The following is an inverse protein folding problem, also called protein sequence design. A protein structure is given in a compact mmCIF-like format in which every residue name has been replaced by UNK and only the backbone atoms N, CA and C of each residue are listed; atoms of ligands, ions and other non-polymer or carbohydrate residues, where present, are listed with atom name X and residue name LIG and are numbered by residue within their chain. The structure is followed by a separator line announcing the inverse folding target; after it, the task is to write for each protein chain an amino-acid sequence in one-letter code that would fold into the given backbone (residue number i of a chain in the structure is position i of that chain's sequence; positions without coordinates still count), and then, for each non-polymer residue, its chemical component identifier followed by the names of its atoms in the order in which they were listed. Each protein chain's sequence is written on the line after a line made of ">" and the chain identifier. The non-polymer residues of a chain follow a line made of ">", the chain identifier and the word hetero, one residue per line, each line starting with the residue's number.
data_IF_038705441381
#
_entry.id   IF_038705441381
#
_cell.length_a   1.000
_cell.length_b   1.000
_cell.length_c   1.000
_cell.angle_alpha   90.00
_cell.angle_beta   90.00
_cell.angle_gamma   90.00
#
_symmetry.space_group_name_H-M   'P 1'
#
loop_
_entity.id
_entity.type
_entity.pdbx_description
1 polymer ?
#
# COMPACT_ATOMS: atom_id res chain seq x y z
N UNK A 1 25.60 8.39 -22.41
CA UNK A 1 25.44 8.92 -21.47
C UNK A 1 24.41 9.97 -21.12
N UNK A 2 24.16 11.09 -22.14
CA UNK A 2 23.27 11.67 -22.14
C UNK A 2 21.69 11.77 -22.01
N UNK A 3 21.40 10.54 -22.01
CA UNK A 3 19.72 9.81 -21.85
C UNK A 3 19.83 9.91 -20.18
N UNK A 4 20.05 8.94 -19.50
CA UNK A 4 20.59 8.69 -18.46
C UNK A 4 20.23 10.05 -17.20
N UNK A 5 20.64 10.77 -17.52
CA UNK A 5 20.35 12.15 -16.33
C UNK A 5 18.90 12.49 -16.73
N UNK A 6 18.06 12.67 -17.71
CA UNK A 6 16.78 12.86 -17.71
C UNK A 6 15.59 12.27 -17.32
N UNK A 7 16.24 11.26 -17.11
CA UNK A 7 15.21 9.99 -15.94
C UNK A 7 14.99 10.24 -14.99
N UNK A 8 16.08 10.43 -14.38
CA UNK A 8 16.69 10.93 -12.89
C UNK A 8 15.76 12.24 -12.72
N UNK A 9 16.00 12.97 -13.15
CA UNK A 9 15.36 14.28 -13.27
C UNK A 9 13.69 14.16 -12.94
N UNK A 10 13.11 13.45 -13.96
CA UNK A 10 11.93 12.89 -13.99
C UNK A 10 10.96 12.21 -13.01
N UNK A 11 11.87 11.39 -12.51
CA UNK A 11 11.46 10.71 -11.23
C UNK A 11 11.58 11.39 -9.96
N UNK A 12 12.38 12.10 -10.26
CA UNK A 12 12.67 12.77 -8.75
C UNK A 12 11.58 14.57 -9.08
N UNK A 13 11.23 14.92 -10.24
CA UNK A 13 9.97 15.76 -10.01
C UNK A 13 8.54 15.40 -9.81
N UNK A 14 8.37 13.63 -10.51
CA UNK A 14 7.21 13.07 -10.18
C UNK A 14 6.88 12.88 -8.58
N UNK A 15 7.86 12.48 -7.98
CA UNK A 15 8.04 12.23 -6.25
C UNK A 15 7.48 13.77 -5.68
N UNK A 16 8.15 14.61 -6.02
CA UNK A 16 7.83 16.27 -5.51
C UNK A 16 6.62 16.69 -5.96
N UNK A 17 6.21 16.50 -6.70
CA UNK A 17 5.03 17.07 -7.53
C UNK A 17 4.01 16.13 -6.73
N UNK A 18 4.20 14.81 -6.33
CA UNK A 18 2.94 13.53 -5.47
C UNK A 18 3.27 14.27 -3.95
N UNK A 19 4.68 14.56 -3.52
CA UNK A 19 4.42 14.83 -2.10
C UNK A 19 3.90 16.22 -1.83
N UNK A 20 3.82 17.48 -3.07
CA UNK A 20 3.18 18.50 -2.86
C UNK A 20 1.77 18.34 -3.06
N UNK A 21 1.27 17.59 -3.71
CA UNK A 21 -0.53 17.55 -3.85
C UNK A 21 -0.51 16.62 -2.65
N UNK A 22 -0.27 15.67 -2.03
CA UNK A 22 -0.89 15.22 -0.86
C UNK A 22 -1.06 16.10 0.42
N UNK A 23 0.38 17.03 -0.06
CA UNK A 23 0.16 18.82 1.26
C UNK A 23 -1.04 18.83 1.11
N UNK A 24 -1.16 19.47 0.13
CA UNK A 24 -2.57 20.59 -0.49
C UNK A 24 -3.54 19.85 -0.42
N UNK A 25 -3.72 18.91 -0.31
CA UNK A 25 -5.17 18.19 -0.35
C UNK A 25 -6.07 18.25 1.31
N UNK A 26 -4.95 17.74 2.25
CA UNK A 26 -4.76 17.46 3.44
C UNK A 26 -4.93 19.24 4.22
N UNK A 27 -4.12 20.12 3.50
CA UNK A 27 -4.12 21.61 4.06
C UNK A 27 -5.95 22.02 3.55
N UNK A 28 -6.15 21.92 2.69
CA UNK A 28 -7.71 22.15 1.94
C UNK A 28 -8.92 21.29 2.66
N UNK A 29 -8.82 20.50 3.31
CA UNK A 29 -9.59 19.21 4.14
C UNK A 29 -9.90 19.65 5.67
N UNK A 30 -8.65 20.45 5.97
CA UNK A 30 -8.63 20.76 7.51
C UNK A 30 -9.84 22.11 7.32
N UNK A 31 -11.38 21.57 8.07
CA UNK A 31 -11.85 22.28 8.78
C UNK A 31 -11.35 23.50 9.41
N UNK A 32 -11.24 24.78 9.68
CA UNK A 32 -11.05 25.71 10.49
C UNK A 32 -12.07 26.02 11.69
N UNK A 33 -11.90 24.35 12.21
CA UNK A 33 -12.65 24.47 13.48
C UNK A 33 -12.01 25.19 15.11
N UNK A 34 -11.98 26.47 15.26
CA UNK A 34 -11.29 27.18 16.28
C UNK A 34 -11.01 26.30 17.79
N UNK A 35 -10.11 26.76 17.68
CA UNK A 35 -9.33 26.34 19.36
C UNK A 35 -9.87 27.13 19.91
N UNK A 36 -10.61 26.26 21.02
CA UNK A 36 -10.62 26.30 22.63
C UNK A 36 -11.84 25.13 22.78
N UNK A 37 -11.93 24.23 23.55
CA UNK A 37 -12.39 23.64 24.43
C UNK A 37 -11.27 22.53 25.34
N UNK A 38 -11.92 22.78 27.02
CA UNK A 38 -10.96 22.74 27.81
C UNK A 38 -10.81 21.02 28.27
N UNK A 39 -11.24 20.56 27.72
CA UNK A 39 -11.27 18.80 28.03
C UNK A 39 -10.13 18.36 27.10
N UNK A 40 -9.32 17.46 27.91
CA UNK A 40 -8.26 16.93 27.47
C UNK A 40 -8.46 15.77 26.24
N UNK A 41 -9.17 15.91 25.42
CA UNK A 41 -9.13 14.88 23.86
C UNK A 41 -8.15 15.90 23.31
N UNK A 42 -7.32 15.30 23.45
CA UNK A 42 -5.79 15.69 22.02
C UNK A 42 -6.73 15.33 20.09
N UNK A 43 -6.66 16.19 19.56
CA UNK A 43 -7.25 16.22 18.22
C UNK A 43 -6.66 15.01 17.88
N UNK A 44 -6.95 13.89 17.95
CA UNK A 44 -6.23 12.72 16.97
C UNK A 44 -6.51 12.62 15.26
N UNK A 45 -7.20 13.48 15.07
CA UNK A 45 -7.60 13.86 13.40
C UNK A 45 -6.48 14.07 12.73
N UNK A 46 -5.79 15.38 13.40
CA UNK A 46 -4.76 16.17 12.32
C UNK A 46 -3.07 15.24 12.71
N UNK A 47 -3.01 14.29 13.60
CA UNK A 47 -1.99 13.29 13.99
C UNK A 47 -1.91 12.46 13.33
N UNK A 48 -3.54 11.84 12.95
CA UNK A 48 -3.51 10.90 12.07
C UNK A 48 -2.79 10.97 10.72
N UNK A 49 -3.33 12.16 10.31
CA UNK A 49 -3.28 13.11 8.71
C UNK A 49 -1.52 13.25 8.42
N UNK A 50 -0.89 13.69 9.44
CA UNK A 50 0.47 13.53 9.58
C UNK A 50 1.34 12.59 9.74
N UNK A 51 0.91 11.47 10.10
CA UNK A 51 1.26 9.93 10.45
C UNK A 51 1.18 9.58 8.98
N UNK A 52 -0.04 9.81 8.06
CA UNK A 52 -0.50 9.22 6.88
C UNK A 52 0.43 9.73 5.85
N UNK A 53 0.50 11.09 5.32
CA UNK A 53 1.15 11.90 4.65
C UNK A 53 2.76 11.23 4.92
N UNK A 54 3.63 11.00 5.71
CA UNK A 54 4.89 10.65 5.84
C UNK A 54 4.99 9.31 5.98
N UNK A 55 4.05 8.44 5.69
CA UNK A 55 4.00 6.84 5.57
C UNK A 55 4.29 7.01 3.93
N UNK A 56 2.51 7.90 3.46
CA UNK A 56 3.11 8.02 2.03
C UNK A 56 4.13 8.34 1.13
N UNK A 57 4.94 9.21 1.89
CA UNK A 57 5.98 9.57 1.53
C UNK A 57 7.27 8.84 1.80
N UNK A 58 6.93 7.82 2.70
CA UNK A 58 8.02 6.79 2.67
C UNK A 58 7.76 5.61 1.99
N UNK A 59 6.88 5.47 1.80
CA UNK A 59 6.46 4.19 0.88
C UNK A 59 6.65 4.80 -0.55
N UNK A 60 6.30 5.68 -0.77
CA UNK A 60 7.35 6.22 -2.49
C UNK A 60 8.51 6.42 -2.80
N UNK A 61 9.15 7.25 -1.49
CA UNK A 61 10.86 6.95 -1.57
C UNK A 61 11.22 5.62 -1.94
N UNK A 62 10.35 4.67 -0.61
CA UNK A 62 11.23 2.84 -0.58
C UNK A 62 11.07 2.15 -2.11
N UNK A 63 9.53 2.78 -3.18
CA UNK A 63 9.12 2.31 -3.90
C UNK A 63 10.25 2.90 -5.22
N UNK A 64 10.60 3.99 -4.98
CA UNK A 64 11.80 4.07 -6.31
C UNK A 64 12.49 3.82 -6.14
N UNK A 65 13.58 3.83 -5.05
CA UNK A 65 14.55 2.71 -4.51
C UNK A 65 14.59 1.00 -5.02
N UNK A 66 13.84 0.51 -4.39
CA UNK A 66 13.18 -0.92 -5.21
C UNK A 66 13.40 -1.23 -6.80
N UNK A 67 12.68 -0.01 -7.19
CA UNK A 67 12.60 0.39 -8.74
C UNK A 67 14.14 0.59 -9.47
N UNK A 68 14.76 1.73 -8.73
CA UNK A 68 15.88 2.15 -9.54
C UNK A 68 17.22 0.22 -8.99
N UNK A 69 17.16 -0.27 -7.73
CA UNK A 69 18.05 -1.45 -7.73
C UNK A 69 17.58 -2.79 -8.84
N UNK A 70 16.31 -3.09 -8.86
CA UNK A 70 15.60 -3.49 -9.64
C UNK A 70 16.16 -3.88 -11.10
N UNK A 71 15.48 -2.59 -11.57
CA UNK A 71 16.74 -2.22 -12.79
C UNK A 71 18.17 -2.48 -13.55
N UNK A 72 18.92 -2.41 -12.09
CA UNK A 72 20.43 -2.25 -12.42
C UNK A 72 20.21 -4.02 -12.31
N UNK A 73 19.89 -4.84 -11.96
CA UNK A 73 19.81 -6.69 -11.62
C UNK A 73 19.46 -6.82 -13.34
N UNK A 74 18.38 -6.17 -13.64
CA UNK A 74 17.95 -6.68 -15.08
C UNK A 74 18.19 -6.37 -16.22
N UNK A 75 19.59 -5.84 -16.10
CA UNK A 75 20.69 -5.51 -17.17
C UNK A 75 21.52 -6.28 -17.74
N UNK A 76 21.62 -7.66 -16.60
CA UNK A 76 22.53 -8.46 -17.12
C UNK A 76 21.55 -9.70 -17.88
N UNK A 77 20.20 -9.73 -17.38
CA UNK A 77 20.03 -11.25 -17.94
C UNK A 77 18.93 -10.79 -19.79
N UNK A 78 19.55 -10.94 -20.60
CA UNK A 78 18.43 -10.89 -21.78
C UNK A 78 17.77 -11.94 -22.06
N UNK A 79 17.01 -11.84 -21.65
CA UNK A 79 15.36 -12.28 -21.97
C UNK A 79 14.25 -12.10 -22.07
N UNK A 80 13.51 -12.00 -23.05
CA UNK A 80 11.59 -11.20 -23.27
C UNK A 80 10.66 -11.33 -22.31
N UNK A 81 10.59 -10.82 -21.65
CA UNK A 81 9.42 -10.64 -20.50
C UNK A 81 9.06 -9.64 -20.83
N UNK A 82 7.53 -9.01 -21.70
CA UNK A 82 7.07 -7.89 -21.53
C UNK A 82 7.54 -6.72 -20.84
N UNK A 83 8.33 -6.35 -21.11
CA UNK A 83 8.79 -4.63 -20.79
C UNK A 83 7.55 -3.66 -20.39
N UNK A 84 6.63 -3.80 -19.12
CA UNK A 84 6.01 -2.94 -18.85
C UNK A 84 6.25 -1.46 -18.43
N UNK A 85 6.27 -0.53 -19.84
CA UNK A 85 7.12 0.50 -19.75
C UNK A 85 6.91 1.57 -18.47
N UNK A 86 8.24 1.68 -17.94
CA UNK A 86 7.95 2.62 -17.07
C UNK A 86 6.74 3.56 -16.88
N UNK A 87 6.68 4.48 -18.10
CA UNK A 87 5.31 4.97 -18.71
C UNK A 87 4.09 4.28 -18.42
N UNK A 88 3.69 3.12 -18.40
CA UNK A 88 2.59 2.59 -18.30
C UNK A 88 2.34 2.32 -16.57
N UNK A 89 3.21 2.30 -16.03
CA UNK A 89 2.92 1.98 -14.83
C UNK A 89 3.01 3.49 -14.18
N UNK A 90 3.75 4.61 -14.76
CA UNK A 90 3.69 5.62 -13.92
C UNK A 90 2.14 6.67 -14.01
N UNK A 91 1.74 5.95 -15.12
CA UNK A 91 0.15 6.44 -15.64
C UNK A 91 -0.87 5.73 -14.69
N UNK A 92 -0.73 4.49 -14.86
CA UNK A 92 -1.70 3.80 -13.60
C UNK A 92 -1.34 4.19 -11.72
N UNK A 93 -0.40 4.88 -12.06
CA UNK A 93 -0.04 5.40 -10.45
C UNK A 93 -0.82 6.25 -10.07
N UNK A 94 -0.80 7.44 -11.16
CA UNK A 94 -1.37 8.56 -11.44
C UNK A 94 -2.83 7.92 -11.09
N UNK A 95 -3.38 7.50 -11.93
CA UNK A 95 -5.13 6.91 -12.09
C UNK A 95 -5.73 6.53 -10.75
N UNK A 96 -4.66 5.89 -9.75
CA UNK A 96 -4.95 5.15 -8.78
C UNK A 96 -4.92 6.28 -7.52
N UNK A 97 -3.93 6.95 -7.38
CA UNK A 97 -4.08 8.32 -6.73
C UNK A 97 -5.16 9.75 -7.22
N UNK A 98 -5.94 9.64 -8.30
CA UNK A 98 -6.83 10.49 -9.19
C UNK A 98 -7.87 9.77 -8.17
N UNK A 99 -8.41 8.59 -8.28
CA UNK A 99 -9.08 7.93 -7.42
C UNK A 99 -9.48 8.14 -6.37
N UNK A 100 -8.63 7.61 -5.16
CA UNK A 100 -8.70 7.65 -4.16
C UNK A 100 -8.78 9.55 -3.57
N UNK A 101 -8.60 10.27 -4.20
CA UNK A 101 -8.55 11.79 -3.96
C UNK A 101 -10.18 12.15 -4.80
N UNK A 102 -10.67 11.43 -5.54
CA UNK A 102 -11.67 11.75 -6.50
C UNK A 102 -12.75 11.12 -6.22
N UNK A 103 -12.88 10.20 -5.01
CA UNK A 103 -13.72 9.25 -4.94
C UNK A 103 -14.16 9.22 -3.25
N UNK A 104 -15.50 9.82 -2.93
CA UNK A 104 -16.04 10.01 -1.63
C UNK A 104 -15.85 8.66 -0.37
N UNK A 105 -16.25 8.00 -1.54
CA UNK A 105 -16.31 6.56 -0.56
C UNK A 105 -15.00 5.78 -0.51
N UNK A 106 -14.47 5.74 0.66
CA UNK A 106 -12.89 5.08 0.44
C UNK A 106 -13.22 3.92 0.31
N UNK A 107 -13.90 2.82 0.73
CA UNK A 107 -13.90 1.69 0.64
C UNK A 107 -13.83 0.83 -1.33
N UNK A 108 -14.63 1.93 -1.89
CA UNK A 108 -14.75 1.81 -3.49
C UNK A 108 -13.30 2.45 -3.85
N UNK A 109 -12.82 3.47 -3.39
CA UNK A 109 -12.04 3.87 -3.55
C UNK A 109 -10.92 3.57 -4.02
N UNK A 110 -10.42 2.79 -2.55
CA UNK A 110 -8.95 1.64 -2.44
C UNK A 110 -8.94 0.39 -3.39
N UNK A 111 -9.75 -0.22 -3.58
CA UNK A 111 -10.27 -1.41 -4.80
C UNK A 111 -10.34 -0.81 -6.05
N UNK A 112 -10.69 0.27 -6.16
CA UNK A 112 -10.31 0.89 -7.52
C UNK A 112 -8.82 1.13 -7.80
N UNK A 113 -8.22 2.11 -6.58
CA UNK A 113 -6.63 1.65 -6.77
C UNK A 113 -5.89 0.79 -7.04
N UNK A 114 -6.13 0.01 -6.19
CA UNK A 114 -5.91 -1.45 -6.35
C UNK A 114 -5.90 -2.18 -7.49
N UNK A 115 -7.40 -1.95 -8.46
CA UNK A 115 -7.18 -2.62 -9.69
C UNK A 115 -6.12 -1.70 -10.76
N UNK A 116 -6.14 -0.38 -10.10
CA UNK A 116 -4.83 0.12 -11.70
C UNK A 116 -3.80 -0.26 -11.44
N UNK A 117 -3.07 -0.56 -9.97
CA UNK A 117 -1.77 -0.54 -9.54
C UNK A 117 -1.83 -2.10 -9.98
N UNK A 118 -2.80 -3.25 -9.98
CA UNK A 118 -2.25 -4.86 -10.16
C UNK A 118 -1.93 -4.90 -11.67
N UNK A 119 -2.97 -4.09 -12.69
CA UNK A 119 -2.86 -4.87 -13.82
C UNK A 119 -1.90 -3.85 -14.72
N UNK A 120 -1.39 -3.22 -13.62
CA UNK A 120 0.14 -2.38 -14.59
C UNK A 120 1.49 -3.50 -14.07
N UNK A 121 1.55 -4.23 -12.81
CA UNK A 121 2.71 -4.89 -12.82
C UNK A 121 2.12 -6.70 -12.36
N UNK A 122 1.05 -6.95 -13.29
CA UNK A 122 0.48 -8.41 -12.95
C UNK A 122 0.35 -9.14 -11.33
N UNK A 123 -0.16 -8.06 -10.72
CA UNK A 123 -0.19 -8.57 -9.36
C UNK A 123 -2.21 -9.35 -9.69
N UNK A 124 -1.56 -10.17 -8.99
CA UNK A 124 -3.04 -11.34 -9.28
C UNK A 124 -3.91 -11.26 -7.73
N UNK A 125 -3.53 -10.57 -6.96
CA UNK A 125 -4.26 -10.22 -5.40
C UNK A 125 -3.89 -9.21 -4.42
N UNK A 126 -4.13 -7.61 -4.58
CA UNK A 126 -3.88 -7.49 -3.63
C UNK A 126 -5.19 -7.24 -1.79
N UNK A 127 -4.30 -7.25 -0.75
CA UNK A 127 -4.91 -7.74 0.47
C UNK A 127 -4.56 -6.19 1.29
N UNK A 128 -5.38 -5.93 1.84
CA UNK A 128 -6.04 -4.45 3.00
C UNK A 128 -6.05 -5.48 4.15
N UNK A 129 -4.78 -5.32 4.88
CA UNK A 129 -5.00 -6.34 6.70
C UNK A 129 -5.93 -4.39 7.54
N UNK A 130 -6.72 -4.35 8.55
CA UNK A 130 -6.99 -3.79 9.21
C UNK A 130 -6.45 -4.27 10.60
N UNK A 131 -5.77 -3.67 11.46
CA UNK A 131 -4.95 -4.36 12.77
C UNK A 131 -5.87 -3.46 13.77
N UNK A 132 -6.84 -4.06 14.84
CA UNK A 132 -7.15 -3.11 15.96
C UNK A 132 -6.34 -3.99 16.99
N UNK A 133 -6.15 -3.12 18.10
CA UNK A 133 -5.78 -3.39 19.33
C UNK A 133 -7.08 -3.22 20.46
N UNK A 134 -6.91 -4.45 21.18
CA UNK A 134 -7.56 -4.78 22.15
C UNK A 134 -7.08 -4.76 23.57
N UNK A 135 -7.94 -3.57 24.43
CA UNK A 135 -7.42 -3.52 25.31
C UNK A 135 -7.76 -4.42 26.63
N UNK A 136 -8.83 -5.47 26.87
CA UNK A 136 -9.46 -6.15 27.80
C UNK A 136 -8.09 -7.43 27.55
N UNK A 137 -7.74 -7.87 26.49
CA UNK A 137 -6.77 -8.86 26.23
C UNK A 137 -5.34 -8.20 26.03
N UNK A 138 -5.02 -7.12 25.78
CA UNK A 138 -3.57 -6.51 25.50
C UNK A 138 -3.23 -7.49 24.28
N UNK A 139 -3.94 -7.76 23.40
CA UNK A 139 -3.83 -8.25 22.29
C UNK A 139 -4.21 -7.35 20.85
N UNK A 140 -3.36 -7.77 20.03
CA UNK A 140 -3.26 -7.11 18.83
C UNK A 140 -3.73 -7.99 17.56
N UNK A 141 -4.76 -7.50 16.98
CA UNK A 141 -5.47 -8.59 16.22
C UNK A 141 -5.71 -7.82 14.65
N UNK A 142 -5.53 -8.49 13.63
CA UNK A 142 -5.66 -8.23 11.87
C UNK A 142 -6.80 -9.13 11.48
N UNK A 143 -7.38 -7.60 10.85
CA UNK A 143 -8.56 -8.08 10.21
C UNK A 143 -8.62 -7.91 8.79
N UNK A 144 -8.50 -9.71 7.54
CA UNK A 144 -8.76 -9.19 6.06
C UNK A 144 -9.89 -8.12 5.91
N UNK A 145 -9.73 -7.26 5.45
CA UNK A 145 -10.69 -5.71 5.44
C UNK A 145 -11.17 -5.73 3.95
N UNK A 146 -9.89 -5.24 2.76
CA UNK A 146 -10.46 -5.63 1.58
C UNK A 146 -9.61 -6.62 0.67
N UNK A 147 -10.49 -7.22 -0.27
CA UNK A 147 -9.42 -7.62 -1.52
C UNK A 147 -9.64 -6.37 -2.86
N UNK A 148 -8.68 -6.75 -3.36
CA UNK A 148 -8.72 -6.81 -4.75
C UNK A 148 -7.79 -8.27 -5.60
N UNK A 149 -9.06 -8.22 -6.59
CA UNK A 149 -8.45 -9.90 -7.27
C UNK A 149 -8.62 -9.66 -8.27
N UNK A 150 -7.93 -10.49 -9.48
CA UNK A 150 -7.88 -10.10 -11.02
C UNK A 150 -9.13 -11.47 -11.50
N UNK A 151 -9.41 -12.73 -10.71
CA UNK A 151 -10.79 -13.31 -10.77
C UNK A 151 -11.17 -13.27 -9.48
N UNK A 152 -12.97 -13.40 -9.59
CA UNK A 152 -13.53 -13.65 -8.43
C UNK A 152 -13.92 -14.76 -8.21
N UNK A 153 -13.56 -15.40 -8.70
CA UNK A 153 -13.76 -17.11 -8.40
C UNK A 153 -13.11 -17.17 -6.88
N UNK A 154 -12.16 -16.53 -6.68
CA UNK A 154 -10.90 -16.90 -5.69
C UNK A 154 -11.04 -15.49 -4.60
N UNK A 155 -12.18 -14.88 -4.61
CA UNK A 155 -12.50 -14.15 -3.67
C UNK A 155 -12.30 -14.54 -2.03
N UNK A 156 -12.04 -14.09 -0.62
CA UNK A 156 -11.66 -14.77 0.59
C UNK A 156 -12.05 -13.45 1.55
N UNK A 157 -12.72 -12.43 1.00
CA UNK A 157 -13.07 -11.55 2.01
C UNK A 157 -14.50 -11.93 2.71
N UNK A 158 -15.13 -12.56 2.48
CA UNK A 158 -16.59 -13.36 2.98
C UNK A 158 -15.83 -14.35 4.18
N UNK A 159 -14.84 -14.92 4.66
CA UNK A 159 -13.90 -15.84 5.28
C UNK A 159 -14.10 -15.47 6.82
N UNK A 160 -14.67 -15.94 7.70
CA UNK A 160 -14.78 -15.83 8.65
C UNK A 160 -13.43 -16.13 9.52
N UNK A 161 -12.13 -17.10 8.83
CA UNK A 161 -11.09 -17.80 9.52
C UNK A 161 -10.27 -16.82 9.32
N UNK A 162 -10.63 -15.43 8.53
CA UNK A 162 -9.53 -14.34 8.45
C UNK A 162 -10.59 -13.00 9.40
N UNK A 163 -10.75 -13.37 10.07
CA UNK A 163 -11.45 -12.02 11.25
C UNK A 163 -10.36 -12.12 12.29
N UNK A 164 -10.03 -11.26 13.11
CA UNK A 164 -9.68 -11.35 14.39
C UNK A 164 -8.61 -12.13 14.41
N UNK A 165 -7.80 -12.32 13.82
CA UNK A 165 -6.46 -13.19 13.58
C UNK A 165 -5.70 -12.38 14.38
N UNK A 166 -5.10 -13.73 15.70
CA UNK A 166 -3.64 -12.53 16.77
C UNK A 166 -2.70 -11.91 15.82
N UNK A 167 -2.48 -10.73 15.96
CA UNK A 167 -1.34 -10.57 14.81
C UNK A 167 -0.20 -11.52 15.33
N UNK A 168 0.10 -11.69 16.09
CA UNK A 168 1.50 -12.86 16.86
C UNK A 168 1.73 -13.66 16.29
N UNK A 169 0.21 -14.60 15.64
CA UNK A 169 0.92 -15.26 14.75
C UNK A 169 0.96 -16.00 13.28
N UNK A 170 1.37 -14.31 13.27
CA UNK A 170 2.01 -14.43 11.65
C UNK A 170 2.88 -13.44 11.87
N UNK A 171 4.05 -14.12 12.27
CA UNK A 171 5.56 -13.62 12.48
C UNK A 171 6.24 -12.99 11.05
N UNK A 172 6.08 -13.56 10.11
CA UNK A 172 6.76 -13.03 8.95
C UNK A 172 6.10 -11.69 8.58
N UNK A 173 4.45 -11.32 8.63
CA UNK A 173 4.63 -10.04 8.28
C UNK A 173 4.54 -9.23 9.72
N UNK A 174 5.28 -9.93 10.98
CA UNK A 174 5.13 -8.31 12.08
C UNK A 174 6.06 -8.11 12.08
N UNK A 175 7.54 -9.24 11.85
CA UNK A 175 8.99 -9.17 11.69
C UNK A 175 9.22 -7.94 10.68
N UNK A 176 8.76 -7.70 9.35
CA UNK A 176 8.41 -7.28 8.63
C UNK A 176 7.77 -5.82 8.65
N UNK A 177 6.61 -5.54 9.28
CA UNK A 177 5.89 -4.53 9.76
C UNK A 177 7.02 -3.72 11.28
N UNK A 178 7.70 -4.16 11.65
CA UNK A 178 8.47 -4.20 13.19
C UNK A 178 10.36 -3.22 12.47
N UNK A 179 10.60 -3.76 11.44
CA UNK A 179 11.65 -3.91 10.11
C UNK A 179 11.42 -2.35 9.34
N UNK A 180 10.28 -1.88 9.44
CA UNK A 180 9.29 -1.70 8.22
C UNK A 180 10.32 -1.63 6.62
N UNK A 181 10.18 -2.80 6.40
CA UNK A 181 10.64 -3.50 5.23
C UNK A 181 9.39 -4.44 4.58
N UNK A 182 9.35 -4.46 3.20
CA UNK A 182 8.52 -5.33 2.83
C UNK A 182 8.81 -6.78 3.23
N UNK A 183 7.83 -7.90 3.29
CA UNK A 183 8.11 -9.33 2.60
C UNK A 183 8.39 -9.37 1.51
N UNK A 184 9.07 -10.37 1.07
CA UNK A 184 9.15 -10.79 -0.29
C UNK A 184 9.77 -11.86 0.03
N UNK A 185 8.36 -12.72 -0.51
CA UNK A 185 8.59 -14.59 -0.19
C UNK A 185 7.94 -15.21 -1.06
N UNK A 186 7.75 -16.06 -1.73
CA UNK A 186 7.50 -17.30 -2.34
C UNK A 186 6.10 -17.81 -0.98
N UNK A 187 5.28 -18.47 -0.90
CA UNK A 187 4.08 -18.71 -0.56
C UNK A 187 4.79 -19.83 0.06
N UNK A 188 5.27 -20.92 -0.64
CA UNK A 188 5.57 -22.19 -0.25
C UNK A 188 7.09 -22.20 0.95
N UNK A 189 7.76 -20.75 1.38
CA UNK A 189 8.67 -20.51 1.89
C UNK A 189 7.86 -20.17 3.57
N UNK A 190 6.76 -19.86 3.62
CA UNK A 190 5.64 -19.18 4.65
C UNK A 190 5.41 -20.06 5.06
N UNK A 191 5.12 -19.40 6.96
CA UNK A 191 4.47 -20.77 7.83
C UNK A 191 2.91 -21.05 7.05
N UNK A 192 2.05 -21.99 7.72
CA UNK A 192 1.18 -22.41 6.79
C UNK A 192 0.18 -21.61 7.43
N UNK A 193 0.14 -21.19 8.54
CA UNK A 193 -0.90 -20.02 8.79
C UNK A 193 -0.74 -19.12 7.92
N UNK A 194 0.13 -18.28 7.47
CA UNK A 194 0.65 -17.26 6.22
C UNK A 194 0.21 -17.60 4.72
N UNK A 195 0.64 -18.81 4.71
CA UNK A 195 0.28 -19.61 3.19
C UNK A 195 -1.00 -19.87 3.30
N UNK A 196 -2.38 -20.12 4.59
CA UNK A 196 -3.44 -20.28 4.08
C UNK A 196 -4.05 -18.66 3.36
N UNK A 197 -3.67 -18.27 4.32
CA UNK A 197 -3.86 -16.30 3.91
C UNK A 197 -3.85 -15.60 2.52
N UNK A 198 -2.20 -16.66 1.82
CA UNK A 198 -2.11 -15.79 0.86
C UNK A 198 -1.99 -16.46 -0.12
N UNK A 199 -2.49 -17.96 0.10
CA UNK A 199 -2.76 -18.70 -1.29
C UNK A 199 -4.25 -18.26 -1.64
N UNK A 200 -4.78 -18.86 -2.76
CA UNK A 200 -5.76 -18.75 -3.81
C UNK A 200 -6.42 -20.18 -3.68
N UNK A 201 -7.33 -20.21 -2.39
CA UNK A 201 -8.04 -21.11 -1.94
C UNK A 201 -9.43 -20.69 -2.59
N UNK A 202 -10.05 -22.03 -3.76
CA UNK A 202 -11.10 -21.50 -4.08
C UNK A 202 -12.41 -21.75 -2.73
N UNK A 203 -12.71 -21.01 -2.60
CA UNK A 203 -13.94 -20.84 -1.39
C UNK A 203 -15.34 -21.30 -1.86
#
# INVERSE_FOLDING_TARGET
>A
MKNFKKNIAAEILICSILTALIFGIISLNVPETSICNNEGELKTSTIALLLLSSALLACVTTFATSFATKKIINKNNGALCNKVSNDKLLFNVIEAINELVKNPNFDVATVNAFSKIACSVDIDRIVLFKNRYDKETNKIYTNYYQEWISDSSYTQLPDLRLKDLPLFNIPAIVNTLFLKKPLIANTVDLEPVMREILERNKV
#
